data_IF_874063677351
#
_entry.id   IF_874063677351
#
_cell.length_a   1.000
_cell.length_b   1.000
_cell.length_c   1.000
_cell.angle_alpha   90.00
_cell.angle_beta   90.00
_cell.angle_gamma   90.00
#
_symmetry.space_group_name_H-M   'P 1'
#
loop_
_entity.id
_entity.type
_entity.pdbx_description
1 polymer ?
#
# COMPACT_ATOMS: atom_id res chain seq x y z
N UNK A 1 -29.49 -13.16 -25.14
CA UNK A 1 -28.92 -11.85 -25.70
C UNK A 1 -29.79 -10.89 -25.93
N UNK A 2 -28.65 -9.83 -25.53
CA UNK A 2 -29.14 -8.14 -25.30
C UNK A 2 -29.23 -7.58 -27.20
N UNK A 3 -30.78 -7.31 -27.10
CA UNK A 3 -30.51 -6.66 -28.71
C UNK A 3 -29.82 -5.79 -29.06
N UNK A 4 -29.53 -4.91 -30.42
CA UNK A 4 -28.82 -3.74 -30.75
C UNK A 4 -29.54 -2.65 -29.73
N UNK A 5 -31.00 -2.70 -30.04
CA UNK A 5 -31.26 -1.69 -29.04
C UNK A 5 -31.47 -1.30 -27.94
N UNK A 6 -31.76 -2.69 -27.23
CA UNK A 6 -30.85 -2.86 -25.44
C UNK A 6 -29.28 -2.22 -25.39
N UNK A 7 -28.48 -2.61 -25.97
CA UNK A 7 -26.81 -2.05 -25.99
C UNK A 7 -26.81 -0.39 -26.52
N UNK A 8 -27.27 -0.06 -27.31
CA UNK A 8 -27.71 1.18 -27.57
C UNK A 8 -28.33 2.10 -26.28
N UNK A 9 -29.34 2.28 -25.65
CA UNK A 9 -30.55 2.62 -24.78
C UNK A 9 -29.32 2.77 -23.51
N UNK A 10 -28.43 1.06 -23.23
CA UNK A 10 -27.30 1.46 -21.75
C UNK A 10 -26.88 2.17 -22.28
N UNK A 11 -25.81 2.45 -23.42
CA UNK A 11 -24.97 3.58 -23.78
C UNK A 11 -25.36 5.06 -23.30
N UNK A 12 -26.31 5.19 -23.89
CA UNK A 12 -26.85 6.44 -23.60
C UNK A 12 -27.39 6.85 -22.09
N UNK A 13 -28.01 5.89 -21.56
CA UNK A 13 -27.95 5.99 -19.75
C UNK A 13 -26.51 5.82 -19.12
N UNK A 14 -25.54 5.79 -19.77
CA UNK A 14 -24.29 5.74 -19.15
C UNK A 14 -23.11 6.68 -19.41
N UNK A 15 -24.08 7.43 -20.55
CA UNK A 15 -22.77 7.93 -21.57
C UNK A 15 -22.51 9.94 -20.41
N UNK A 16 -24.38 9.95 -19.73
CA UNK A 16 -23.67 11.48 -18.97
C UNK A 16 -22.48 10.79 -17.61
N UNK A 17 -22.75 9.82 -17.07
CA UNK A 17 -22.05 9.60 -15.68
C UNK A 17 -20.15 9.43 -16.45
N UNK A 18 -20.39 8.73 -17.23
CA UNK A 18 -18.98 7.98 -17.92
C UNK A 18 -18.09 9.76 -18.66
N UNK A 19 -19.24 10.77 -19.20
CA UNK A 19 -18.59 11.91 -19.49
C UNK A 19 -18.21 12.75 -18.13
N UNK A 20 -19.11 12.63 -17.58
CA UNK A 20 -18.66 13.63 -16.50
C UNK A 20 -17.10 13.09 -15.67
N UNK A 21 -17.10 11.77 -15.39
CA UNK A 21 -16.18 11.33 -15.23
C UNK A 21 -14.35 10.84 -15.95
N UNK A 22 -14.93 11.60 -17.17
CA UNK A 22 -13.91 11.10 -17.91
C UNK A 22 -13.06 13.01 -18.05
N UNK A 23 -14.60 13.95 -18.16
CA UNK A 23 -13.76 15.53 -17.90
C UNK A 23 -13.19 15.10 -16.13
N UNK A 24 -13.72 14.87 -15.47
CA UNK A 24 -13.28 14.91 -13.67
C UNK A 24 -11.92 14.83 -13.72
N UNK A 25 -11.30 13.86 -14.71
CA UNK A 25 -9.68 12.68 -14.68
C UNK A 25 -9.16 13.42 -15.64
N UNK A 26 -9.27 13.58 -17.19
CA UNK A 26 -8.92 14.78 -18.08
C UNK A 26 -8.62 15.65 -17.73
N UNK A 27 -9.42 16.38 -17.33
CA UNK A 27 -8.72 18.19 -17.44
C UNK A 27 -8.17 18.49 -15.90
N UNK A 28 -7.95 17.78 -15.53
CA UNK A 28 -6.78 17.57 -13.93
C UNK A 28 -5.44 17.33 -14.52
N UNK A 29 -5.73 15.93 -14.92
CA UNK A 29 -4.59 15.78 -15.63
C UNK A 29 -3.56 16.54 -16.96
N UNK A 30 -4.20 17.41 -17.82
CA UNK A 30 -4.00 17.86 -18.78
C UNK A 30 -3.78 19.18 -18.31
N UNK A 31 -3.98 19.73 -17.01
CA UNK A 31 -3.90 20.89 -16.60
C UNK A 31 -2.10 20.50 -15.76
N UNK A 32 -1.82 19.67 -14.93
CA UNK A 32 -0.88 18.80 -14.77
C UNK A 32 0.45 19.05 -15.36
N UNK A 33 -0.13 18.10 -16.77
CA UNK A 33 1.24 18.10 -17.97
C UNK A 33 1.14 19.47 -18.27
N UNK A 34 0.59 20.18 -18.59
CA UNK A 34 0.51 21.69 -18.94
C UNK A 34 1.71 22.67 -17.74
N UNK A 35 1.01 22.66 -16.64
CA UNK A 35 2.11 23.18 -15.87
C UNK A 35 3.77 22.46 -15.46
N UNK A 36 3.87 21.07 -15.80
CA UNK A 36 5.09 20.56 -15.79
C UNK A 36 5.99 21.01 -17.23
N UNK A 37 5.56 21.77 -18.04
CA UNK A 37 6.41 22.38 -18.74
C UNK A 37 6.62 24.16 -18.34
N UNK A 38 5.86 24.29 -17.14
CA UNK A 38 6.16 25.77 -16.61
C UNK A 38 7.33 25.51 -15.47
N UNK A 39 7.66 26.91 -15.37
CA UNK A 39 8.52 26.97 -14.28
C UNK A 39 7.68 27.87 -13.58
N UNK A 40 6.90 27.57 -12.31
CA UNK A 40 5.87 28.16 -11.56
C UNK A 40 6.48 27.92 -10.02
N UNK A 41 6.58 28.91 -9.36
CA UNK A 41 6.52 29.48 -7.78
C UNK A 41 5.09 30.04 -7.15
N UNK A 42 4.58 29.39 -6.43
CA UNK A 42 3.40 29.46 -5.55
C UNK A 42 3.43 30.96 -5.01
N UNK A 43 4.85 31.08 -4.19
CA UNK A 43 4.92 32.69 -4.23
C UNK A 43 4.99 33.56 -4.91
N UNK A 44 5.14 33.45 -5.97
CA UNK A 44 5.21 34.61 -7.27
C UNK A 44 4.44 34.22 -8.33
N UNK A 45 2.94 34.79 -8.65
CA UNK A 45 2.09 34.58 -9.21
C UNK A 45 2.23 35.53 -10.27
N UNK A 46 2.21 35.15 -11.69
CA UNK A 46 2.46 35.80 -12.70
C UNK A 46 4.05 35.86 -12.75
N UNK A 47 4.95 35.03 -12.45
CA UNK A 47 6.07 34.80 -13.21
C UNK A 47 6.35 33.26 -13.78
N UNK A 48 5.29 32.95 -14.05
CA UNK A 48 5.02 31.32 -14.95
C UNK A 48 5.97 31.97 -16.31
N UNK A 49 6.83 31.28 -16.46
CA UNK A 49 7.85 30.49 -17.38
C UNK A 49 8.02 29.78 -18.26
N UNK A 50 7.47 29.73 -19.73
CA UNK A 50 7.64 28.13 -20.72
C UNK A 50 9.32 27.78 -20.20
N UNK A 51 9.69 26.80 -19.57
CA UNK A 51 10.76 26.08 -19.71
C UNK A 51 10.91 24.82 -20.48
N UNK A 52 9.96 24.03 -21.35
CA UNK A 52 10.20 23.22 -21.71
C UNK A 52 10.57 21.83 -20.97
N UNK A 53 11.34 21.37 -21.43
CA UNK A 53 11.89 20.00 -20.75
C UNK A 53 12.80 19.86 -19.39
N UNK A 54 13.34 21.57 -19.23
CA UNK A 54 13.77 21.32 -18.12
C UNK A 54 13.63 21.23 -16.57
N UNK A 55 12.44 21.41 -16.25
CA UNK A 55 11.86 20.28 -15.07
C UNK A 55 12.25 18.89 -14.70
N UNK A 56 12.16 18.35 -15.95
CA UNK A 56 12.00 16.64 -16.70
C UNK A 56 13.64 16.35 -16.42
N UNK A 57 14.72 17.57 -16.80
CA UNK A 57 15.74 17.43 -16.84
C UNK A 57 16.58 17.43 -14.89
N UNK A 58 16.06 18.12 -14.43
CA UNK A 58 16.40 18.76 -12.90
C UNK A 58 16.00 17.37 -12.39
N UNK A 59 14.56 16.98 -12.60
CA UNK A 59 14.37 15.99 -11.77
C UNK A 59 15.11 14.68 -12.07
N UNK A 60 15.97 14.21 -13.37
CA UNK A 60 16.30 13.25 -13.92
C UNK A 60 17.68 13.45 -13.35
N UNK A 61 18.58 14.62 -12.58
CA UNK A 61 19.96 14.50 -12.43
C UNK A 61 19.69 14.56 -10.78
N UNK A 62 18.81 14.88 -10.25
CA UNK A 62 18.54 15.11 -8.98
C UNK A 62 19.15 13.84 -8.00
N UNK A 63 19.85 13.85 -7.06
CA UNK A 63 20.01 12.49 -6.12
C UNK A 63 18.80 12.47 -5.82
N UNK A 64 18.05 13.07 -5.09
CA UNK A 64 17.43 13.14 -4.40
C UNK A 64 15.76 12.34 -4.94
N UNK A 65 15.71 12.50 -6.34
CA UNK A 65 14.50 11.87 -6.87
C UNK A 65 15.07 10.12 -6.84
N UNK A 66 16.09 9.78 -6.84
CA UNK A 66 16.62 8.63 -6.90
C UNK A 66 17.01 7.87 -5.79
N UNK A 67 16.70 8.30 -5.03
CA UNK A 67 16.65 7.69 -3.54
C UNK A 67 15.63 7.85 -3.19
N UNK A 68 14.58 9.19 -3.21
CA UNK A 68 13.18 8.85 -3.73
C UNK A 68 12.05 7.38 -4.17
N UNK A 69 12.91 7.48 -5.37
CA UNK A 69 12.24 6.31 -6.27
C UNK A 69 12.64 4.84 -5.34
N UNK A 70 13.95 4.87 -4.87
CA UNK A 70 14.56 3.40 -4.44
C UNK A 70 13.55 3.46 -3.14
N UNK A 71 13.55 4.29 -1.58
CA UNK A 71 12.51 3.94 -0.63
C UNK A 71 11.28 4.03 -1.27
N UNK A 72 10.76 4.20 -2.65
CA UNK A 72 8.91 4.05 -2.60
C UNK A 72 9.00 2.41 -3.40
N UNK A 73 10.26 2.20 -3.62
CA UNK A 73 10.40 0.36 -4.53
C UNK A 73 10.78 -0.35 -3.24
N UNK A 74 11.44 0.02 -2.39
CA UNK A 74 11.71 -0.77 -0.52
C UNK A 74 10.16 -0.33 0.04
N UNK A 75 9.75 0.56 0.19
CA UNK A 75 8.49 0.56 0.79
C UNK A 75 6.95 -0.53 0.25
N UNK A 76 6.99 -0.33 -1.11
CA UNK A 76 5.83 -0.67 -2.08
C UNK A 76 6.05 -2.65 -2.03
N UNK A 77 7.73 -2.86 -2.14
CA UNK A 77 8.01 -4.24 -2.12
C UNK A 77 7.82 -4.99 -1.25
N UNK A 78 8.36 -4.18 0.12
CA UNK A 78 8.68 -4.68 1.83
C UNK A 78 6.98 -4.83 2.10
N UNK A 79 6.33 -3.90 1.78
CA UNK A 79 5.06 -4.14 2.19
C UNK A 79 4.25 -5.31 1.42
N UNK A 80 4.44 -5.66 0.36
CA UNK A 80 3.72 -6.37 -0.79
C UNK A 80 3.60 -7.77 -0.05
N UNK A 81 5.29 -7.99 0.02
CA UNK A 81 6.00 -9.21 0.80
C UNK A 81 5.43 -9.54 1.97
N UNK A 82 5.27 -8.70 2.76
CA UNK A 82 4.84 -8.75 4.29
C UNK A 82 3.00 -9.32 4.08
N UNK A 83 2.52 -8.43 3.42
CA UNK A 83 1.17 -8.46 3.01
C UNK A 83 0.85 -10.15 2.60
N UNK A 84 1.51 -10.08 1.21
CA UNK A 84 1.11 -11.57 0.43
C UNK A 84 1.01 -12.63 1.15
N UNK A 85 2.56 -12.86 1.61
CA UNK A 85 2.74 -13.83 2.67
C UNK A 85 2.22 -14.04 4.15
N UNK A 86 1.55 -12.75 4.70
CA UNK A 86 0.98 -12.90 6.27
C UNK A 86 0.14 -12.82 5.75
N UNK A 87 -0.64 -12.67 4.60
CA UNK A 87 -2.24 -12.46 4.07
C UNK A 87 -2.54 -14.40 3.96
N UNK A 88 -1.45 -14.75 3.44
CA UNK A 88 -1.37 -16.14 2.44
C UNK A 88 -1.75 -17.27 4.17
N UNK A 89 -1.13 -16.77 5.40
CA UNK A 89 -0.55 -17.75 6.31
C UNK A 89 -1.89 -17.36 7.18
N UNK A 90 -2.35 -16.02 7.34
CA UNK A 90 -3.74 -15.81 8.20
C UNK A 90 -4.73 -16.54 7.52
N UNK A 91 -4.71 -16.64 5.72
CA UNK A 91 -5.92 -16.99 5.41
C UNK A 91 -5.54 -18.65 5.44
N UNK A 92 -5.07 -19.18 5.49
CA UNK A 92 -5.39 -20.94 6.11
C UNK A 92 -5.42 -20.76 7.65
N UNK A 93 -4.88 -20.21 8.23
CA UNK A 93 -5.41 -20.18 9.82
C UNK A 93 -6.52 -19.90 10.01
N UNK A 94 -7.35 -18.76 9.50
CA UNK A 94 -8.31 -18.44 9.46
C UNK A 94 -9.52 -19.05 8.74
N UNK A 95 -9.31 -19.93 7.69
CA UNK A 95 -10.07 -21.05 6.94
C UNK A 95 -10.18 -22.30 7.81
N UNK A 96 -9.75 -22.20 8.94
CA UNK A 96 -9.80 -24.08 9.80
C UNK A 96 -10.84 -23.20 10.98
N UNK A 97 -11.98 -24.48 11.36
CA UNK A 97 -12.82 -24.30 12.07
C UNK A 97 -12.25 -23.97 14.15
N UNK A 98 -12.37 -22.91 14.34
CA UNK A 98 -11.72 -23.22 15.56
C UNK A 98 -12.78 -21.98 16.86
N UNK A 99 -12.63 -22.28 17.79
CA UNK A 99 -13.61 -21.61 18.73
C UNK A 99 -13.16 -20.31 19.02
N UNK A 100 -14.42 -19.06 18.98
CA UNK A 100 -13.65 -17.48 18.88
C UNK A 100 -13.48 -17.32 17.12
N UNK A 101 -13.83 -17.69 16.33
CA UNK A 101 -13.00 -17.40 15.08
C UNK A 101 -13.64 -16.34 14.17
N UNK A 102 -14.88 -15.96 14.59
CA UNK A 102 -15.94 -14.69 14.16
C UNK A 102 -14.80 -13.46 15.29
N UNK A 103 -14.54 -13.89 16.29
CA UNK A 103 -14.00 -12.56 17.14
C UNK A 103 -12.64 -12.67 16.09
N UNK A 104 -11.25 -13.55 16.24
CA UNK A 104 -10.43 -12.99 15.78
C UNK A 104 -10.48 -13.05 14.43
N UNK A 105 -11.45 -13.52 13.33
CA UNK A 105 -11.27 -12.28 12.39
C UNK A 105 -12.01 -10.69 12.24
N UNK A 106 -12.41 -10.71 13.06
CA UNK A 106 -12.45 -9.38 13.62
C UNK A 106 -11.32 -8.57 14.17
N UNK A 107 -10.94 -8.69 15.22
CA UNK A 107 -9.66 -7.96 15.28
C UNK A 107 -8.83 -8.28 14.34
N UNK A 108 -8.26 -9.35 13.82
CA UNK A 108 -7.57 -9.06 12.10
C UNK A 108 -7.71 -8.10 11.00
N UNK A 109 -9.26 -8.16 11.06
CA UNK A 109 -9.57 -7.09 9.96
C UNK A 109 -9.80 -5.53 10.61
N UNK A 110 -9.55 -5.49 12.05
CA UNK A 110 -9.83 -4.07 12.10
C UNK A 110 -8.23 -3.15 12.17
N UNK A 111 -7.49 -3.30 11.67
CA UNK A 111 -6.46 -2.39 11.68
C UNK A 111 -6.34 -1.48 10.42
N UNK A 112 -7.45 -2.60 9.26
CA UNK A 112 -7.74 -1.62 7.99
C UNK A 112 -8.72 -0.98 8.22
N UNK A 113 -9.23 -0.05 8.95
CA UNK A 113 -10.36 0.82 9.36
C UNK A 113 -9.75 1.71 9.89
N UNK A 114 -8.67 1.46 10.96
CA UNK A 114 -7.65 2.68 11.26
C UNK A 114 -7.15 3.76 10.14
N UNK A 115 -7.87 4.98 10.57
CA UNK A 115 -6.41 5.99 9.73
C UNK A 115 -5.43 5.76 9.90
N UNK A 116 -4.95 6.37 8.62
CA UNK A 116 -3.13 5.90 8.43
C UNK A 116 -2.25 7.12 9.78
N UNK A 117 -2.77 8.47 9.41
CA UNK A 117 -1.94 9.43 11.03
C UNK A 117 -2.51 8.59 12.21
N UNK A 118 -3.24 8.17 12.29
CA UNK A 118 -3.35 7.88 13.49
C UNK A 118 -2.72 6.34 13.58
N UNK A 119 -2.79 5.16 12.59
CA UNK A 119 -2.28 4.23 12.94
C UNK A 119 -0.31 4.89 12.94
N UNK A 120 0.01 5.39 12.22
CA UNK A 120 1.47 6.04 12.33
C UNK A 120 1.75 6.63 13.54
N UNK A 121 0.82 7.33 14.77
CA UNK A 121 1.03 7.99 15.58
C UNK A 121 1.28 6.91 17.07
N UNK A 122 -0.10 5.84 16.93
CA UNK A 122 -0.04 4.85 17.83
C UNK A 122 1.36 4.06 17.52
N UNK A 123 1.74 3.78 16.37
CA UNK A 123 2.62 3.12 16.06
C UNK A 123 4.17 3.79 16.34
N UNK A 124 4.28 5.31 16.53
CA UNK A 124 5.27 6.09 16.93
C UNK A 124 5.45 5.64 18.61
N UNK A 125 4.56 5.91 18.92
CA UNK A 125 4.43 6.47 20.45
C UNK A 125 4.37 5.45 21.51
N UNK A 126 3.09 4.71 20.61
CA UNK A 126 3.01 3.58 22.45
C UNK A 126 3.94 2.24 21.69
N UNK A 127 4.36 1.70 20.30
CA UNK A 127 4.91 0.30 20.39
C UNK A 127 5.84 0.66 20.01
N UNK A 128 6.46 1.71 19.29
CA UNK A 128 8.00 1.54 18.76
C UNK A 128 8.96 2.81 19.75
N UNK A 129 7.94 3.69 20.03
CA UNK A 129 8.92 4.34 20.89
C UNK A 129 10.69 3.85 22.17
N UNK A 130 11.54 4.31 21.93
CA UNK A 130 12.50 3.74 22.35
C UNK A 130 12.76 3.65 23.64
N UNK A 131 12.20 4.54 24.51
CA UNK A 131 12.01 4.43 26.51
C UNK A 131 10.49 3.88 26.65
N UNK A 132 9.75 4.46 26.46
CA UNK A 132 8.43 4.27 26.81
C UNK A 132 7.11 3.26 25.95
N UNK A 133 7.80 2.84 25.01
CA UNK A 133 7.47 2.11 24.01
C UNK A 133 6.95 0.66 24.56
N UNK A 134 5.85 0.11 23.85
CA UNK A 134 6.04 -1.78 24.30
C UNK A 134 6.80 -2.50 23.97
N UNK A 135 7.33 -2.25 22.48
CA UNK A 135 8.71 -3.52 22.28
C UNK A 135 10.00 -2.73 22.93
N UNK A 136 10.14 -1.57 23.56
CA UNK A 136 11.16 -1.28 24.61
C UNK A 136 11.35 -1.62 25.83
N UNK A 137 9.61 -1.90 26.36
CA UNK A 137 9.44 -2.71 27.51
C UNK A 137 9.92 -4.39 27.65
N UNK A 138 9.19 -4.60 26.08
CA UNK A 138 9.49 -6.38 26.12
C UNK A 138 10.92 -6.41 25.81
N UNK A 139 11.67 -5.86 25.01
CA UNK A 139 13.02 -6.41 25.26
C UNK A 139 14.16 -5.80 26.45
N UNK A 140 13.63 -4.74 27.38
CA UNK A 140 13.87 -4.79 28.68
C UNK A 140 13.61 -5.53 29.40
N UNK A 141 12.64 -6.24 29.43
CA UNK A 141 12.30 -7.19 29.74
C UNK A 141 13.01 -8.90 29.74
N UNK A 142 13.52 -9.35 28.24
CA UNK A 142 14.55 -10.07 28.17
C UNK A 142 15.97 -9.74 28.21
N UNK A 143 16.24 -8.26 29.04
CA UNK A 143 17.75 -8.16 29.47
C UNK A 143 18.35 -7.49 27.80
N UNK A 144 17.37 -7.23 26.90
CA UNK A 144 18.07 -6.46 25.23
C UNK A 144 18.21 -4.63 25.76
N UNK A 145 18.96 -4.32 24.74
CA UNK A 145 18.94 -3.21 24.60
C UNK A 145 18.09 -2.73 23.62
N UNK A 146 16.94 -1.56 24.14
CA UNK A 146 15.58 -0.83 23.09
C UNK A 146 16.17 -0.19 22.07
N UNK A 147 15.66 -0.88 20.66
CA UNK A 147 15.76 -0.11 19.34
C UNK A 147 15.34 1.00 19.00
N UNK A 148 15.97 1.61 18.54
CA UNK A 148 15.31 3.15 18.19
C UNK A 148 15.18 3.03 17.01
N UNK A 149 13.80 2.49 16.58
CA UNK A 149 13.52 1.79 15.37
C UNK A 149 13.39 3.44 13.99
N UNK A 150 12.96 4.78 14.76
CA UNK A 150 12.81 5.29 13.91
C UNK A 150 14.49 6.29 13.30
N UNK A 151 15.15 6.21 14.47
CA UNK A 151 16.85 6.62 13.71
C UNK A 151 17.97 5.31 13.47
N UNK A 152 17.75 3.96 13.57
CA UNK A 152 18.13 2.85 12.77
C UNK A 152 17.78 2.45 12.03
N UNK A 153 16.58 2.30 11.70
CA UNK A 153 15.55 1.45 10.90
C UNK A 153 14.57 2.30 10.04
N UNK A 154 14.53 3.38 10.00
CA UNK A 154 13.27 4.13 9.90
C UNK A 154 12.54 3.50 8.70
N UNK A 155 12.73 3.76 7.71
CA UNK A 155 12.19 2.78 6.44
C UNK A 155 11.65 1.55 6.51
N UNK A 156 12.04 0.72 7.16
CA UNK A 156 11.34 -0.50 7.62
C UNK A 156 9.95 -0.51 8.94
N UNK A 157 10.89 0.71 9.69
CA UNK A 157 9.69 1.20 10.35
C UNK A 157 8.03 1.45 9.94
N UNK A 158 8.38 2.42 9.09
CA UNK A 158 7.05 2.57 8.03
C UNK A 158 6.84 1.37 7.26
N UNK A 159 7.46 0.56 6.73
CA UNK A 159 6.98 -0.91 5.61
C UNK A 159 6.01 -1.32 7.02
N UNK A 160 6.68 -2.02 8.05
CA UNK A 160 5.93 -2.28 9.58
C UNK A 160 4.67 -1.72 9.67
N UNK A 161 4.86 -0.17 9.73
CA UNK A 161 3.08 0.18 10.04
C UNK A 161 2.15 0.04 8.72
N UNK A 162 2.74 0.46 7.44
CA UNK A 162 1.65 0.16 6.26
C UNK A 162 1.54 -1.64 5.86
N UNK A 163 1.87 -2.16 6.03
CA UNK A 163 2.44 -3.50 5.80
C UNK A 163 0.82 -3.87 7.13
N UNK A 164 1.10 -4.01 8.49
CA UNK A 164 0.17 -4.05 9.84
C UNK A 164 -1.47 -3.41 8.93
N UNK A 165 -1.53 -2.41 8.65
CA UNK A 165 -2.37 -2.05 8.14
C UNK A 165 -3.16 -2.21 6.57
N UNK A 166 -2.33 -3.02 5.97
CA UNK A 166 -2.84 -3.56 4.56
C UNK A 166 -2.66 -4.75 4.66
N UNK A 167 -2.50 -5.32 5.73
CA UNK A 167 -2.08 -7.26 5.85
C UNK A 167 -3.87 -7.47 5.61
N UNK A 168 -4.77 -6.66 6.68
CA UNK A 168 -6.40 -7.69 6.30
C UNK A 168 -7.00 -7.89 5.26
N UNK A 169 -6.39 -6.56 4.38
CA UNK A 169 -7.16 -6.60 2.94
C UNK A 169 -6.59 -7.72 2.74
N UNK A 170 -5.15 -8.08 2.55
CA UNK A 170 -4.67 -9.23 1.65
C UNK A 170 -5.41 -10.74 2.48
N UNK A 171 -5.88 -10.49 3.15
CA UNK A 171 -5.85 -11.52 4.73
C UNK A 171 -7.46 -12.18 3.76
N UNK A 172 -8.30 -10.62 3.63
CA UNK A 172 -9.85 -11.31 3.25
C UNK A 172 -9.57 -11.77 1.78
N UNK A 173 -8.94 -11.23 0.94
CA UNK A 173 -9.33 -11.20 -0.50
C UNK A 173 -8.55 -13.05 -0.78
N UNK A 174 -7.78 -13.14 0.29
CA UNK A 174 -6.98 -14.19 0.31
C UNK A 174 -7.95 -15.74 0.76
N UNK A 175 -8.46 -15.36 1.71
CA UNK A 175 -9.56 -16.14 2.83
C UNK A 175 -10.40 -16.03 1.65
N UNK A 176 -10.88 -15.56 1.38
CA UNK A 176 -12.24 -15.65 0.44
C UNK A 176 -12.41 -16.31 -1.30
N UNK A 177 -10.71 -16.28 -1.66
CA UNK A 177 -10.55 -17.16 -2.72
C UNK A 177 -10.09 -18.84 -2.30
N UNK A 178 -9.15 -18.53 -1.12
CA UNK A 178 -9.30 -19.99 -0.54
C UNK A 178 -10.85 -20.88 0.17
N UNK A 179 -11.82 -19.96 -0.02
CA UNK A 179 -12.76 -20.62 0.64
C UNK A 179 -13.70 -21.05 -0.81
N UNK A 180 -13.02 -21.27 -1.43
CA UNK A 180 -13.96 -20.97 -3.06
C UNK A 180 -13.37 -22.41 -4.17
N UNK A 181 -12.55 -23.34 -3.83
CA UNK A 181 -12.50 -24.48 -4.46
C UNK A 181 -13.62 -25.84 -4.00
N UNK A 182 -13.55 -26.50 -4.96
CA UNK A 182 -14.43 -27.60 -4.82
C UNK A 182 -14.02 -28.54 -3.85
N UNK A 183 -14.56 -28.65 -2.87
CA UNK A 183 -14.29 -29.84 -1.88
C UNK A 183 -13.47 -31.27 -2.22
N UNK A 184 -14.63 -31.52 -3.21
CA UNK A 184 -14.04 -32.95 -4.18
C UNK A 184 -12.55 -32.94 -5.01
N UNK A 185 -12.09 -31.58 -4.81
CA UNK A 185 -10.52 -31.74 -5.49
C UNK A 185 -9.87 -31.86 -3.74
N UNK A 186 -10.02 -31.31 -3.07
CA UNK A 186 -9.17 -31.25 -1.68
C UNK A 186 -9.37 -33.08 -1.36
N UNK A 187 -10.50 -33.18 -1.19
CA UNK A 187 -10.96 -34.80 -1.00
C UNK A 187 -10.28 -36.17 -2.29
N UNK A 188 -9.95 -35.74 -3.26
CA UNK A 188 -9.70 -36.53 -4.17
C UNK A 188 -7.55 -36.75 -3.84
N UNK A 189 -7.25 -35.39 -3.55
CA UNK A 189 -5.89 -35.21 -3.16
C UNK A 189 -5.78 -35.99 -1.98
N UNK A 190 -6.65 -35.84 -1.09
CA UNK A 190 -6.24 -36.61 0.14
C UNK A 190 -6.02 -38.03 -0.14
N UNK A 191 -7.18 -38.94 -0.45
CA UNK A 191 -7.78 -40.03 -1.23
C UNK A 191 -6.29 -40.92 -1.73
N UNK A 192 -5.64 -39.75 -2.66
CA UNK A 192 -3.82 -39.95 -3.45
C UNK A 192 -3.08 -40.04 -2.38
N UNK A 193 -3.29 -39.49 -1.65
CA UNK A 193 -2.14 -39.61 -0.07
C UNK A 193 -1.33 -38.18 -0.28
N UNK A 194 -1.68 -36.87 -0.70
CA UNK A 194 -1.12 -35.75 -1.05
C UNK A 194 -0.61 -35.44 0.33
N UNK A 195 0.10 -34.93 0.69
CA UNK A 195 0.81 -34.50 2.07
C UNK A 195 -0.06 -32.95 2.03
N UNK A 196 0.02 -32.08 3.60
CA UNK A 196 -0.24 -30.71 3.36
C UNK A 196 0.42 -29.79 2.98
N UNK A 197 1.58 -30.07 2.95
CA UNK A 197 2.70 -29.11 2.17
C UNK A 197 2.49 -29.21 0.60
N UNK A 198 2.63 -30.70 -0.03
CA UNK A 198 2.24 -30.75 -1.54
C UNK A 198 0.60 -30.37 -1.89
N UNK A 199 -0.53 -30.49 -0.92
CA UNK A 199 -1.96 -29.98 -1.28
C UNK A 199 -1.61 -28.88 -1.56
N UNK A 200 -0.39 -28.12 -0.60
CA UNK A 200 -0.31 -26.65 -0.47
C UNK A 200 0.33 -25.87 -1.71
N UNK A 201 1.02 -25.94 -2.45
CA UNK A 201 2.13 -26.09 -3.37
C UNK A 201 1.54 -26.38 -4.37
N UNK A 202 0.95 -27.52 -4.93
CA UNK A 202 0.23 -27.63 -5.93
C UNK A 202 -0.87 -27.75 -6.35
N UNK A 203 -2.28 -27.49 -5.58
CA UNK A 203 -3.27 -27.31 -5.37
C UNK A 203 -4.06 -25.77 -5.01
N UNK A 204 -3.42 -25.55 -3.67
CA UNK A 204 -4.00 -24.01 -3.36
C UNK A 204 -3.02 -23.00 -3.61
N UNK A 205 -1.61 -22.68 -4.08
CA UNK A 205 -0.90 -21.60 -4.30
C UNK A 205 -1.57 -21.56 -5.82
N UNK A 206 -1.22 -22.11 -6.64
CA UNK A 206 -1.79 -22.18 -7.80
C UNK A 206 -3.05 -21.49 -8.04
N UNK A 207 -4.15 -21.96 -7.23
CA UNK A 207 -5.65 -21.63 -7.20
C UNK A 207 -5.70 -20.40 -6.62
N UNK A 208 -5.09 -19.55 -5.51
CA UNK A 208 -4.63 -18.22 -4.80
C UNK A 208 -3.87 -17.29 -5.94
N UNK A 209 -3.53 -18.01 -7.20
CA UNK A 209 -2.61 -17.28 -8.13
C UNK A 209 -2.87 -15.51 -7.90
N UNK A 210 -4.48 -15.80 -9.00
CA UNK A 210 -4.99 -15.12 -9.31
C UNK A 210 -5.30 -13.86 -8.23
N UNK A 211 -5.80 -14.68 -6.84
CA UNK A 211 -6.49 -13.41 -5.92
C UNK A 211 -4.91 -12.72 -5.74
N UNK A 212 -3.81 -13.47 -5.76
CA UNK A 212 -2.51 -12.73 -4.80
C UNK A 212 -2.27 -11.61 -6.38
N UNK A 213 -2.87 -11.72 -7.77
CA UNK A 213 -2.54 -10.95 -8.37
C UNK A 213 -3.22 -9.13 -8.42
N UNK A 214 -4.28 -9.88 -8.11
CA UNK A 214 -5.57 -9.04 -7.61
C UNK A 214 -5.19 -7.81 -6.14
N UNK A 215 -4.86 -8.53 -5.31
CA UNK A 215 -3.65 -7.82 -4.10
C UNK A 215 -2.62 -7.15 -4.83
N UNK A 216 -1.62 -7.67 -5.19
CA UNK A 216 -0.19 -7.00 -5.62
C UNK A 216 -0.93 -5.79 -6.52
N UNK A 217 -1.95 -6.16 -7.51
CA UNK A 217 -2.19 -4.78 -8.36
C UNK A 217 -2.79 -3.34 -7.48
N UNK A 218 -3.87 -4.00 -6.42
CA UNK A 218 -4.72 -2.95 -5.71
C UNK A 218 -3.85 -2.54 -4.85
N UNK A 219 -2.85 -3.41 -3.82
CA UNK A 219 -2.27 -2.78 -3.31
C UNK A 219 -0.82 -1.63 -3.34
N UNK A 220 -0.42 -2.05 -4.33
CA UNK A 220 0.78 -1.43 -5.34
C UNK A 220 -0.33 0.38 -5.84
N UNK A 221 -1.09 0.22 -6.46
CA UNK A 221 -2.06 1.47 -6.23
C UNK A 221 -2.32 2.48 -5.49
N UNK A 222 -2.19 1.83 -4.24
CA UNK A 222 -2.59 2.43 -2.70
C UNK A 222 -1.07 2.99 -2.36
N UNK A 223 -0.23 2.16 -2.32
CA UNK A 223 0.87 1.99 -1.72
C UNK A 223 2.23 3.53 -2.15
N UNK A 224 1.78 3.45 -3.36
CA UNK A 224 2.87 4.38 -4.29
C UNK A 224 2.61 5.74 -3.32
N UNK A 225 1.17 6.22 -3.17
CA UNK A 225 0.40 6.62 -2.14
C UNK A 225 0.72 7.22 -0.99
N UNK A 226 1.66 6.35 -0.21
CA UNK A 226 1.91 6.31 0.74
C UNK A 226 2.72 8.11 1.08
N UNK A 227 1.98 8.63 2.02
CA UNK A 227 2.38 9.99 2.57
C UNK A 227 2.07 10.27 4.05
N UNK A 228 0.80 10.34 4.07
CA UNK A 228 0.55 10.11 5.89
C UNK A 228 1.35 9.98 6.86
N UNK A 229 2.19 8.60 6.53
CA UNK A 229 3.17 7.76 8.17
C UNK A 229 3.94 8.12 8.27
N UNK A 230 4.57 8.38 6.15
CA UNK A 230 5.88 9.12 6.48
C UNK A 230 5.93 10.72 7.47
N UNK A 231 5.02 11.38 6.84
CA UNK A 231 4.80 13.07 7.26
C UNK A 231 4.80 12.87 8.92
N UNK A 232 4.18 12.35 9.48
CA UNK A 232 3.58 12.10 11.10
C UNK A 232 5.14 11.40 12.04
N UNK A 233 5.40 10.61 10.89
CA UNK A 233 6.70 9.42 11.77
C UNK A 233 7.93 10.56 11.80
N UNK A 234 8.59 10.41 10.38
CA UNK A 234 9.55 10.81 10.26
C UNK A 234 9.98 11.82 9.66
N UNK A 235 8.96 12.53 9.18
CA UNK A 235 9.09 13.94 8.11
C UNK A 235 10.04 13.34 7.12
N UNK A 236 10.21 12.72 6.54
CA UNK A 236 10.70 12.68 5.40
C UNK A 236 12.55 11.89 5.84
N UNK A 237 12.67 12.10 7.30
CA UNK A 237 14.21 11.87 7.77
C UNK A 237 14.48 10.20 8.31
N UNK A 238 15.73 10.38 9.27
CA UNK A 238 16.77 11.37 8.99
C UNK A 238 17.61 11.36 7.29
N UNK A 239 17.85 12.35 7.30
CA UNK A 239 18.02 13.18 5.89
C UNK A 239 17.03 12.92 4.96
N UNK A 240 17.30 11.59 3.90
CA UNK A 240 16.21 11.37 2.41
C UNK A 240 15.73 9.82 2.80
N UNK A 241 15.98 9.21 4.23
CA UNK A 241 16.03 7.80 4.22
C UNK A 241 14.80 7.19 4.42
N UNK A 242 13.82 7.82 4.24
CA UNK A 242 12.27 7.81 4.49
C UNK A 242 11.26 8.40 3.15
N UNK A 243 11.85 9.49 3.22
CA UNK A 243 11.62 10.78 1.51
C UNK A 243 10.87 9.23 0.65
N UNK A 244 9.71 9.37 0.05
CA UNK A 244 9.75 8.35 -1.24
C UNK A 244 9.07 9.41 -1.96
N UNK A 245 8.45 9.04 -3.64
CA UNK A 245 8.20 9.94 -4.33
C UNK A 245 7.10 11.22 -3.76
N UNK A 246 5.79 10.49 -3.52
CA UNK A 246 4.73 10.88 -2.40
C UNK A 246 5.18 12.43 -2.02
N UNK A 247 6.54 11.90 -0.49
CA UNK A 247 6.72 12.74 0.20
C UNK A 247 7.47 14.31 0.15
N UNK A 248 8.61 13.45 -1.38
CA UNK A 248 9.20 14.44 -2.24
C UNK A 248 8.46 15.75 -2.93
N UNK A 249 7.64 14.96 -3.70
CA UNK A 249 6.11 16.09 -4.38
C UNK A 249 5.65 17.06 -3.46
N UNK A 250 5.78 16.50 -2.01
CA UNK A 250 5.00 17.29 -1.29
C UNK A 250 5.78 18.49 -0.65
N UNK A 251 7.60 17.95 -0.58
CA UNK A 251 8.37 19.13 0.05
C UNK A 251 9.12 20.23 -0.78
N UNK A 252 8.33 19.46 -2.52
CA UNK A 252 8.84 20.42 -3.53
C UNK A 252 7.97 21.36 -3.63
N UNK A 253 6.52 21.13 -3.77
CA UNK A 253 5.51 21.79 -4.08
C UNK A 253 4.79 23.25 -2.95
N UNK A 254 5.14 22.15 -1.81
CA UNK A 254 4.06 23.17 -0.29
C UNK A 254 5.25 23.76 0.46
N UNK A 255 6.39 22.93 0.77
CA UNK A 255 7.36 22.95 1.44
C UNK A 255 8.15 24.29 1.01
N UNK A 256 8.76 23.73 -0.57
CA UNK A 256 9.73 24.88 -1.32
C UNK A 256 9.18 26.08 -2.18
N UNK A 257 7.59 25.62 -2.18
CA UNK A 257 6.44 25.98 -3.33
C UNK A 257 7.38 26.26 -4.76
N UNK A 258 7.84 24.83 -4.68
CA UNK A 258 8.43 25.22 -6.11
C UNK A 258 7.27 23.63 -6.58
N UNK A 259 6.70 24.19 -8.53
CA UNK A 259 5.94 22.90 -8.76
C UNK A 259 6.64 23.10 -10.81
#
# INVERSE_FOLDING_TARGET
MATLQTRATARIMMSPAVILLFLWMIVPLVMTLYFSFLRYNLLMPGTEEFVGFLNYQYFLTDPAFFTALGNTLLLVGGTLLITVIGGILLAIVLDQPFWGQGIVRLLVIAPFFVMPTVSALVWKNMLMHPVNGLFAWIAQSFGFQPVDWFAQVPLFSIVLIVAWQWLPFATLILLTALQSPDAEQTGAAEMDGAGPISRFIYLMLPHLSRAITVVILIQTIFLLRVFAEILVTTNGGPGLQTTNIAYLIYSQALLQFDV
#
